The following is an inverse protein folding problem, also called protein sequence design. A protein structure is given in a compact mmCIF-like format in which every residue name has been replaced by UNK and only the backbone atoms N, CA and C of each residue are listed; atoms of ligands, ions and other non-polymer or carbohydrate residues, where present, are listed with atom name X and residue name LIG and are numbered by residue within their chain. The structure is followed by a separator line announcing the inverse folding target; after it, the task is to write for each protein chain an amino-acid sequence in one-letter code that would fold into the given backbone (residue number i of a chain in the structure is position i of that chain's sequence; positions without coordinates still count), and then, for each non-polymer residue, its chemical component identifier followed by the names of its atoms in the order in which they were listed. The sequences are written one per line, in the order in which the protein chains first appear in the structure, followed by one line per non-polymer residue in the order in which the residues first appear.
data_IF_537349486048
#
_entry.id   IF_537349486048
#
_cell.length_a   1.000
_cell.length_b   1.000
_cell.length_c   1.000
_cell.angle_alpha   90.00
_cell.angle_beta   90.00
_cell.angle_gamma   90.00
#
_symmetry.space_group_name_H-M   'P 1'
#
loop_
_entity.id
_entity.type
_entity.pdbx_description
1 polymer ?
#
# COMPACT_ATOMS: atom_id res chain seq x y z
N UNK A 1 8.76 -23.72 0.90
CA UNK A 1 10.35 -23.37 0.59
C UNK A 1 10.01 -21.65 0.09
N UNK A 2 8.87 -21.49 -1.21
CA UNK A 2 8.69 -20.44 -1.88
C UNK A 2 8.19 -19.71 -1.07
N UNK A 3 7.07 -19.31 -0.28
CA UNK A 3 6.38 -18.84 0.79
C UNK A 3 6.98 -18.04 1.75
N UNK A 4 7.68 -18.74 2.69
CA UNK A 4 8.18 -18.87 3.55
C UNK A 4 9.43 -17.54 3.32
N UNK A 5 10.07 -17.84 1.71
CA UNK A 5 10.87 -16.17 1.52
C UNK A 5 10.05 -15.64 1.19
N UNK A 6 9.00 -15.22 0.95
CA UNK A 6 7.84 -14.05 0.64
C UNK A 6 7.83 -13.54 1.71
N UNK A 7 7.74 -14.62 2.47
CA UNK A 7 7.11 -13.77 4.34
C UNK A 7 8.50 -13.35 4.96
N UNK A 8 9.15 -13.66 4.32
CA UNK A 8 10.85 -12.98 5.62
C UNK A 8 11.04 -11.91 4.36
N UNK A 9 10.98 -11.65 3.29
CA UNK A 9 10.90 -10.62 2.02
C UNK A 9 10.17 -9.46 2.60
N UNK A 10 8.61 -9.61 2.83
CA UNK A 10 8.16 -8.80 3.14
C UNK A 10 7.82 -8.19 4.76
N UNK A 11 8.42 -9.20 5.46
CA UNK A 11 9.07 -8.65 7.08
C UNK A 11 10.46 -8.19 6.97
N UNK A 12 11.32 -7.91 6.09
CA UNK A 12 12.38 -7.44 5.84
C UNK A 12 11.95 -5.94 5.38
N UNK A 13 11.23 -5.88 4.63
CA UNK A 13 10.71 -5.09 3.89
C UNK A 13 10.15 -3.90 4.96
N UNK A 14 9.25 -4.23 5.14
CA UNK A 14 8.49 -3.60 6.66
C UNK A 14 9.07 -3.15 7.75
N UNK A 15 10.03 -4.33 8.26
CA UNK A 15 11.29 -3.70 9.33
C UNK A 15 11.82 -2.47 9.21
N UNK A 16 12.29 -1.88 7.53
CA UNK A 16 13.20 -1.30 7.08
C UNK A 16 12.12 0.27 7.38
N UNK A 17 10.56 0.03 7.08
CA UNK A 17 10.26 1.10 6.51
C UNK A 17 9.82 1.59 8.47
N UNK A 18 9.44 0.45 9.00
CA UNK A 18 9.54 0.84 10.39
C UNK A 18 10.29 1.31 11.20
N UNK A 19 11.35 1.69 11.21
CA UNK A 19 13.00 1.39 11.58
C UNK A 19 12.82 3.25 12.61
N UNK A 20 12.66 3.91 11.75
CA UNK A 20 12.23 5.43 11.63
C UNK A 20 11.08 5.72 13.20
N UNK A 21 9.99 4.98 13.00
CA UNK A 21 8.79 4.93 13.94
C UNK A 21 9.01 4.04 15.25
N UNK A 22 9.85 3.06 14.95
CA UNK A 22 10.35 2.57 16.65
C UNK A 22 11.35 3.31 17.40
N UNK A 23 11.77 3.74 16.88
CA UNK A 23 12.59 5.34 17.39
C UNK A 23 11.94 6.66 18.48
N UNK A 24 11.01 6.71 17.61
CA UNK A 24 9.86 7.27 18.44
C UNK A 24 8.90 6.56 19.37
N UNK A 25 8.69 5.00 19.56
CA UNK A 25 8.21 4.38 20.25
C UNK A 25 9.01 4.19 21.27
N UNK A 26 9.98 3.83 21.07
CA UNK A 26 11.34 3.59 22.06
C UNK A 26 11.08 5.03 22.74
N UNK A 27 11.44 6.07 21.93
CA UNK A 27 11.20 7.43 22.61
C UNK A 27 10.12 7.51 24.03
N UNK A 28 8.97 7.26 23.68
CA UNK A 28 7.48 7.23 24.11
C UNK A 28 7.47 6.59 25.37
N UNK A 29 8.02 5.34 25.17
CA UNK A 29 7.97 4.37 26.52
C UNK A 29 8.82 4.70 27.46
N UNK A 30 10.35 5.56 27.11
CA UNK A 30 11.59 5.42 28.29
C UNK A 30 11.48 7.17 28.38
N UNK A 31 10.85 7.89 27.96
CA UNK A 31 10.89 9.10 27.86
C UNK A 31 11.18 9.97 29.47
N UNK A 32 10.87 9.34 30.46
CA UNK A 32 11.32 9.83 31.89
C UNK A 32 12.66 9.70 31.87
N UNK A 33 12.95 8.07 31.38
CA UNK A 33 14.41 7.94 31.88
C UNK A 33 15.59 8.77 30.51
N UNK A 34 14.82 9.24 29.39
CA UNK A 34 15.34 10.09 28.60
C UNK A 34 15.83 11.73 29.11
N UNK A 35 14.32 12.01 29.77
CA UNK A 35 14.38 13.07 30.40
C UNK A 35 15.43 13.17 31.99
N UNK A 36 15.31 12.41 32.72
CA UNK A 36 16.45 12.25 33.64
C UNK A 36 17.87 12.34 33.19
N UNK A 37 18.23 11.85 32.30
CA UNK A 37 19.74 11.50 32.13
C UNK A 37 20.21 12.22 30.96
N UNK A 38 19.49 12.71 29.96
CA UNK A 38 20.05 13.38 28.44
C UNK A 38 19.45 14.73 28.58
N UNK A 39 18.75 15.28 29.00
CA UNK A 39 17.60 16.75 29.49
C UNK A 39 19.02 17.68 29.69
N UNK A 40 19.60 18.09 28.63
CA UNK A 40 20.65 19.26 28.66
C UNK A 40 19.80 20.81 29.15
N UNK A 41 18.22 20.77 29.65
CA UNK A 41 18.33 21.92 30.11
C UNK A 41 16.89 22.09 31.53
N UNK A 42 17.80 20.47 32.22
CA UNK A 42 16.98 20.47 33.30
C UNK A 42 17.15 21.72 34.16
N UNK A 43 17.98 22.88 34.37
CA UNK A 43 17.87 23.92 34.89
C UNK A 43 16.77 25.04 34.15
N UNK A 44 16.10 24.93 33.23
CA UNK A 44 15.24 25.63 32.66
C UNK A 44 13.55 24.79 31.81
N UNK A 45 12.78 25.13 32.96
CA UNK A 45 11.94 23.77 32.78
C UNK A 45 10.78 24.38 31.90
N UNK A 46 10.77 26.04 31.79
CA UNK A 46 10.26 26.62 30.90
C UNK A 46 10.31 26.14 29.26
N UNK A 47 11.27 25.86 28.87
CA UNK A 47 11.30 25.46 27.37
C UNK A 47 10.93 24.06 27.32
N UNK A 48 10.10 23.43 27.74
CA UNK A 48 9.45 21.82 27.76
C UNK A 48 10.25 20.68 27.03
N UNK A 49 11.33 20.51 27.77
CA UNK A 49 12.36 20.15 27.08
C UNK A 49 11.79 18.61 26.89
N UNK A 50 11.39 18.16 28.07
CA UNK A 50 10.92 16.71 28.52
C UNK A 50 11.83 15.37 27.13
N UNK A 51 12.91 15.39 26.75
CA UNK A 51 13.65 14.87 26.16
C UNK A 51 13.55 14.96 24.71
N UNK A 52 13.42 15.67 24.02
CA UNK A 52 12.78 16.38 22.45
C UNK A 52 14.25 16.64 21.91
N UNK A 53 14.89 17.12 22.95
CA UNK A 53 16.25 17.65 22.14
C UNK A 53 17.13 16.49 22.09
N UNK A 54 16.94 15.80 22.72
CA UNK A 54 17.50 14.31 22.68
C UNK A 54 17.16 13.35 21.26
N UNK A 55 16.08 13.34 21.45
CA UNK A 55 15.47 12.77 19.60
C UNK A 55 15.79 13.59 18.37
N UNK A 56 15.53 14.84 18.42
CA UNK A 56 15.76 15.30 17.65
C UNK A 56 17.67 15.69 17.13
N UNK A 57 17.83 15.24 18.10
CA UNK A 57 19.29 15.16 17.56
C UNK A 57 19.55 13.58 17.31
N UNK A 58 19.32 12.41 17.60
CA UNK A 58 19.23 11.54 16.99
C UNK A 58 18.82 10.92 16.00
N UNK A 59 17.94 11.97 15.71
CA UNK A 59 17.33 11.72 14.13
C UNK A 59 17.99 12.95 12.87
N UNK A 60 18.87 13.68 13.87
CA UNK A 60 19.53 14.38 13.00
C UNK A 60 20.66 13.36 12.32
N UNK A 61 21.20 12.83 13.67
CA UNK A 61 22.43 11.70 13.34
C UNK A 61 22.27 10.73 12.51
N UNK A 62 20.79 10.19 12.36
CA UNK A 62 20.16 9.03 11.27
C UNK A 62 20.53 10.05 9.95
N UNK A 63 19.98 11.07 10.07
CA UNK A 63 19.93 12.11 8.44
C UNK A 63 20.93 11.72 7.85
N UNK A 64 22.42 12.30 8.92
CA UNK A 64 23.55 12.24 8.08
C UNK A 64 24.30 10.77 8.07
N UNK A 65 23.91 9.91 8.04
CA UNK A 65 24.36 8.80 8.38
C UNK A 65 23.60 7.94 6.84
N UNK A 66 22.60 8.18 6.72
CA UNK A 66 21.42 8.12 5.66
C UNK A 66 22.22 8.80 4.15
N UNK A 67 22.47 10.01 4.28
CA UNK A 67 23.26 11.04 2.95
C UNK A 67 24.96 10.26 3.24
N UNK A 68 25.20 10.30 4.32
CA UNK A 68 26.72 9.45 3.55
C UNK A 68 26.39 8.42 2.59
N UNK A 69 27.26 8.68 1.63
CA UNK A 69 27.23 7.51 0.45
C UNK A 69 27.18 5.67 1.14
N UNK A 70 26.67 4.99 1.86
CA UNK A 70 26.48 3.66 1.79
C UNK A 70 26.87 2.85 0.68
N UNK A 71 27.67 1.67 0.40
CA UNK A 71 27.66 1.18 -0.98
C UNK A 71 26.24 0.70 -1.19
N UNK A 72 25.24 0.64 -0.27
CA UNK A 72 24.09 -0.43 -1.05
C UNK A 72 23.26 0.70 -1.30
N UNK A 73 23.05 1.95 -1.09
CA UNK A 73 22.58 2.82 -1.09
C UNK A 73 22.35 3.65 -3.41
N UNK A 74 24.10 3.64 -3.21
CA UNK A 74 24.57 3.58 -4.41
C UNK A 74 24.58 2.53 -5.39
N UNK A 75 24.16 1.42 -4.65
CA UNK A 75 23.93 0.48 -5.60
C UNK A 75 22.21 0.25 -5.60
N UNK A 76 21.49 0.91 -4.93
CA UNK A 76 20.23 0.55 -5.80
C UNK A 76 19.70 1.62 -6.96
N UNK A 77 20.45 2.62 -6.54
CA UNK A 77 20.39 3.63 -7.70
C UNK A 77 21.09 3.27 -9.01
N UNK A 78 22.04 1.95 -8.70
CA UNK A 78 22.51 1.53 -9.66
C UNK A 78 21.76 0.48 -10.55
N UNK A 79 20.48 0.19 -9.52
CA UNK A 79 19.66 -1.01 -10.60
C UNK A 79 19.27 -0.81 -11.90
N UNK A 80 20.24 -1.45 -13.24
CA UNK A 80 19.98 -0.98 -14.26
C UNK A 80 18.62 -0.86 -14.69
N UNK A 81 18.21 -0.09 -15.74
CA UNK A 81 16.93 0.43 -16.33
C UNK A 81 16.23 -1.39 -17.10
N UNK A 82 17.03 -2.56 -16.77
CA UNK A 82 16.00 -3.69 -17.35
C UNK A 82 15.02 -4.06 -16.53
N UNK A 83 14.92 -3.98 -15.10
CA UNK A 83 13.47 -3.54 -14.31
C UNK A 83 12.57 -3.02 -14.63
N UNK A 84 12.41 -1.73 -15.62
CA UNK A 84 11.56 -0.62 -16.31
C UNK A 84 11.24 -1.66 -17.30
N UNK A 85 11.68 -2.57 -18.21
CA UNK A 85 11.16 -3.11 -19.27
C UNK A 85 10.18 -4.13 -18.66
N UNK A 86 9.32 -3.35 -18.17
CA UNK A 86 7.54 -4.27 -18.24
C UNK A 86 7.36 -4.01 -19.68
N UNK A 87 7.93 -5.37 -20.66
CA UNK A 87 6.68 -5.18 -22.06
C UNK A 87 5.31 -5.17 -21.71
N UNK A 88 4.80 -4.49 -21.87
CA UNK A 88 3.25 -4.48 -21.80
C UNK A 88 2.85 -5.43 -23.43
N UNK A 89 3.06 -6.46 -23.16
CA UNK A 89 1.94 -6.97 -23.92
C UNK A 89 0.98 -6.24 -25.00
N UNK A 90 0.38 -6.41 -25.81
CA UNK A 90 -0.52 -5.85 -26.31
C UNK A 90 -1.38 -6.14 -25.69
N UNK A 91 -2.54 -5.28 -25.82
CA UNK A 91 -3.60 -6.21 -25.27
C UNK A 91 -4.40 -7.30 -25.81
N UNK A 92 -4.62 -8.30 -24.94
CA UNK A 92 -4.88 -9.96 -26.15
C UNK A 92 -6.35 -9.35 -26.68
N UNK A 93 -6.61 -8.72 -27.86
CA UNK A 93 -7.96 -8.17 -28.41
C UNK A 93 -8.32 -9.37 -28.75
N UNK A 94 -9.24 -10.04 -26.95
CA UNK A 94 -10.10 -11.22 -27.59
C UNK A 94 -10.78 -10.79 -28.80
N UNK A 95 -10.74 -11.78 -29.88
CA UNK A 95 -11.80 -12.04 -30.74
C UNK A 95 -12.86 -11.45 -30.16
N UNK A 96 -14.16 -11.10 -30.55
CA UNK A 96 -15.40 -10.87 -30.02
C UNK A 96 -15.77 -11.69 -30.50
N UNK A 97 -16.12 -13.17 -29.69
CA UNK A 97 -17.15 -14.32 -30.62
C UNK A 97 -18.10 -13.50 -31.27
N UNK A 98 -18.25 -13.76 -32.29
CA UNK A 98 -19.52 -13.10 -33.05
C UNK A 98 -20.80 -14.12 -32.56
N UNK A 99 -21.27 -13.81 -31.45
CA UNK A 99 -22.24 -14.47 -30.96
C UNK A 99 -23.38 -14.00 -32.25
N UNK A 100 -23.58 -15.28 -32.99
CA UNK A 100 -24.70 -14.95 -33.90
C UNK A 100 -25.60 -14.78 -33.15
N UNK A 101 -26.09 -13.58 -32.71
CA UNK A 101 -27.72 -13.60 -32.27
C UNK A 101 -28.51 -13.83 -33.57
N UNK A 102 -29.28 -14.97 -33.09
CA UNK A 102 -30.54 -15.17 -34.05
C UNK A 102 -31.28 -13.91 -34.56
N UNK A 103 -31.59 -13.87 -35.65
CA UNK A 103 -32.28 -12.77 -36.31
C UNK A 103 -33.51 -12.45 -35.31
N UNK A 104 -34.08 -11.21 -34.96
CA UNK A 104 -35.60 -10.98 -34.54
C UNK A 104 -36.33 -11.49 -35.74
N UNK A 105 -36.92 -12.69 -35.92
CA UNK A 105 -37.93 -12.56 -36.06
C UNK A 105 -38.81 -11.92 -35.73
N UNK A 106 -39.56 -10.74 -36.35
CA UNK A 106 -41.01 -9.84 -36.14
C UNK A 106 -41.85 -10.74 -36.21
N UNK A 107 -42.07 -11.94 -35.30
CA UNK A 107 -43.19 -12.94 -35.01
C UNK A 107 -44.18 -11.48 -35.10
N UNK A 108 -45.14 -11.44 -35.80
CA UNK A 108 -46.66 -10.61 -35.89
C UNK A 108 -47.15 -11.72 -34.68
N UNK A 109 -47.47 -11.07 -33.36
CA UNK A 109 -48.26 -12.38 -32.45
C UNK A 109 -49.86 -12.05 -33.03
N UNK A 110 -50.17 -13.05 -33.78
CA UNK A 110 -51.71 -13.25 -33.63
C UNK A 110 -51.95 -13.95 -32.29
N UNK A 111 -52.52 -12.59 -31.48
CA UNK A 111 -53.91 -13.12 -30.52
C UNK A 111 -55.08 -14.25 -30.97
N UNK A 112 -54.74 -15.12 -30.52
CA UNK A 112 -55.92 -16.15 -31.04
C UNK A 112 -57.07 -15.23 -30.50
N UNK A 113 -58.12 -15.04 -31.97
CA UNK A 113 -59.13 -14.93 -31.62
C UNK A 113 -60.46 -16.06 -31.31
N UNK A 114 -59.93 -16.42 -30.23
CA UNK A 114 -60.04 -17.65 -29.61
C UNK A 114 -61.70 -16.65 -28.58
N UNK A 115 -62.82 -17.62 -28.44
CA UNK A 115 -63.44 -16.55 -27.92
C UNK A 115 -63.55 -15.78 -26.24
N UNK A 116 -63.84 -14.06 -25.94
CA UNK A 116 -63.44 -14.06 -24.74
C UNK A 116 -64.73 -15.45 -23.77
N UNK A 117 -63.66 -15.96 -22.63
CA UNK A 117 -64.41 -16.48 -21.38
C UNK A 117 -65.42 -15.50 -20.60
N UNK A 118 -66.43 -16.47 -20.86
CA UNK A 118 -67.42 -15.93 -20.16
C UNK A 118 -68.24 -17.23 -18.93
N UNK A 119 -67.68 -16.44 -17.47
CA UNK A 119 -68.10 -16.73 -16.94
C UNK A 119 -69.80 -17.43 -16.69
N UNK A 120 -70.23 -18.83 -16.07
CA UNK A 120 -71.34 -19.29 -16.46
C UNK A 120 -72.30 -18.32 -14.98
N UNK A 121 -73.32 -17.84 -16.02
CA UNK A 121 -74.18 -17.14 -14.68
C UNK A 121 -75.23 -17.93 -14.16
N UNK A 122 -74.82 -18.12 -13.08
CA UNK A 122 -75.48 -18.62 -11.80
C UNK A 122 -77.13 -17.73 -11.44
#
# INVERSE_FOLDING_TARGET
MKSLLAYVLVALVLLQTFSRELLVVDYALNQATITARFCVNKARPMMHCNGKCYLVQKMRQRERENQAPSPLKVKLELLPAQFVAVRLSPPQVFAAKNHRFAWLVPGAYAAPLGRVFHPPLG
#
